data_IF_545157139573
#
_entry.id   IF_545157139573
#
_cell.length_a   1.000
_cell.length_b   1.000
_cell.length_c   1.000
_cell.angle_alpha   90.00
_cell.angle_beta   90.00
_cell.angle_gamma   90.00
#
_symmetry.space_group_name_H-M   'P 1'
#
loop_
_entity.id
_entity.type
_entity.pdbx_description
1 polymer ?
#
# COMPACT_ATOMS: atom_id res chain seq x y z
N UNK A 1 -16.67 22.80 -8.56
CA UNK A 1 -16.66 21.99 -7.40
C UNK A 1 -15.43 21.12 -7.78
N UNK A 2 -14.81 20.58 -7.59
CA UNK A 2 -13.68 19.44 -8.04
C UNK A 2 -13.74 18.54 -6.95
N UNK A 3 -15.06 17.55 -6.96
CA UNK A 3 -15.00 16.60 -6.14
C UNK A 3 -13.38 15.74 -5.97
N UNK A 4 -12.60 15.65 -4.67
CA UNK A 4 -11.50 15.03 -4.72
C UNK A 4 -12.17 13.29 -5.26
N UNK A 5 -11.54 12.57 -5.96
CA UNK A 5 -12.11 11.24 -6.50
C UNK A 5 -12.30 10.35 -5.05
N UNK A 6 -13.14 10.09 -4.87
CA UNK A 6 -13.42 8.97 -3.60
C UNK A 6 -12.34 7.66 -3.54
N UNK A 7 -11.23 7.55 -4.31
CA UNK A 7 -10.51 6.22 -4.47
C UNK A 7 -8.79 7.17 -3.91
N UNK A 8 -8.65 8.14 -4.02
CA UNK A 8 -7.03 8.85 -3.52
C UNK A 8 -6.95 8.63 -1.92
N UNK A 9 -5.61 7.55 -1.49
CA UNK A 9 -5.75 7.15 -0.19
C UNK A 9 -4.01 7.36 0.48
N UNK A 10 -3.58 7.51 1.80
CA UNK A 10 -2.73 7.47 2.14
C UNK A 10 -2.53 5.91 2.50
N UNK A 11 -1.75 4.53 2.52
CA UNK A 11 -1.13 3.41 3.14
C UNK A 11 -0.31 4.07 4.27
N UNK A 12 -0.80 3.87 5.62
CA UNK A 12 -0.52 4.21 6.57
C UNK A 12 0.49 2.57 7.71
N UNK A 13 1.97 2.38 8.40
CA UNK A 13 2.03 1.10 8.68
C UNK A 13 0.89 1.11 9.89
N UNK A 14 0.60 0.45 10.42
CA UNK A 14 -0.09 0.52 11.81
C UNK A 14 0.40 0.79 13.17
N UNK A 15 2.27 0.35 12.77
CA UNK A 15 2.77 0.64 13.82
C UNK A 15 2.89 2.31 13.93
N UNK A 16 3.52 3.00 15.03
CA UNK A 16 4.64 4.05 14.87
C UNK A 16 5.70 3.75 14.58
N UNK A 17 6.41 4.96 14.17
CA UNK A 17 7.99 4.75 14.20
C UNK A 17 8.31 4.64 15.57
N UNK A 18 9.71 4.20 15.95
CA UNK A 18 10.24 4.68 17.51
C UNK A 18 10.02 6.37 17.99
N UNK A 19 9.84 7.21 16.82
CA UNK A 19 10.36 9.12 17.22
C UNK A 19 8.38 8.95 17.42
N UNK A 20 7.48 8.15 17.44
CA UNK A 20 6.01 8.10 17.21
C UNK A 20 5.62 9.01 16.53
N UNK A 21 6.16 8.62 15.09
CA UNK A 21 5.96 9.41 13.52
C UNK A 21 4.90 8.52 12.89
N UNK A 22 3.49 8.69 11.99
CA UNK A 22 3.19 7.99 11.41
C UNK A 22 4.35 7.72 10.83
N UNK A 23 3.93 6.17 9.51
CA UNK A 23 4.96 5.99 8.64
C UNK A 23 4.02 5.56 7.22
N UNK A 24 3.81 6.45 6.75
CA UNK A 24 4.02 6.03 4.92
C UNK A 24 4.21 5.30 4.21
N UNK A 25 3.44 4.50 2.95
CA UNK A 25 3.98 3.82 1.87
C UNK A 25 4.52 5.15 0.56
N UNK A 26 5.80 5.29 0.87
CA UNK A 26 5.99 6.23 -0.81
C UNK A 26 6.57 5.50 -1.49
N UNK A 27 6.30 5.87 -2.81
CA UNK A 27 6.75 5.37 -4.34
C UNK A 27 7.62 6.45 -4.52
N UNK A 28 8.84 5.26 -5.00
CA UNK A 28 9.88 5.96 -5.44
C UNK A 28 10.43 6.07 -6.82
N UNK A 29 9.33 6.07 -7.32
CA UNK A 29 9.57 5.98 -9.11
C UNK A 29 10.03 4.82 -9.51
N UNK A 30 9.70 4.87 -10.83
CA UNK A 30 10.06 2.90 -11.57
C UNK A 30 11.29 2.56 -11.30
N UNK A 31 11.17 0.86 -11.20
CA UNK A 31 12.08 0.38 -10.97
C UNK A 31 12.72 0.29 -9.46
N UNK A 32 12.39 1.12 -8.56
CA UNK A 32 12.49 1.01 -7.29
C UNK A 32 11.35 0.50 -6.14
N UNK A 33 12.49 0.00 -5.28
CA UNK A 33 11.49 -0.37 -4.17
C UNK A 33 10.54 0.43 -3.36
N UNK A 34 9.89 0.33 -2.80
CA UNK A 34 8.66 1.45 -2.01
C UNK A 34 9.40 1.30 -0.94
N UNK A 35 8.91 2.33 0.44
CA UNK A 35 9.84 2.72 1.67
C UNK A 35 8.58 3.22 2.28
N UNK A 36 9.30 3.13 3.48
CA UNK A 36 8.25 3.66 4.46
C UNK A 36 8.81 5.04 4.52
N UNK A 37 8.25 6.31 4.82
CA UNK A 37 8.52 7.33 5.36
C UNK A 37 7.23 8.31 6.02
N UNK A 38 7.74 9.36 7.01
CA UNK A 38 7.00 9.93 7.56
C UNK A 38 6.30 10.27 6.68
N UNK A 39 4.54 10.45 7.43
CA UNK A 39 3.47 10.78 6.92
C UNK A 39 3.65 12.15 6.45
N UNK A 40 3.53 12.27 4.93
CA UNK A 40 3.20 13.89 4.35
C UNK A 40 2.60 13.84 3.76
N UNK A 41 1.30 15.07 4.26
CA UNK A 41 -0.17 14.81 3.46
C UNK A 41 0.08 15.72 2.24
N UNK A 42 1.16 16.28 2.20
CA UNK A 42 1.65 17.30 0.43
C UNK A 42 2.15 16.36 -0.66
N UNK A 43 2.97 14.97 0.43
CA UNK A 43 3.38 14.41 -0.87
C UNK A 43 3.04 13.79 -1.78
N UNK A 44 2.99 13.87 -3.27
CA UNK A 44 2.16 12.97 -4.23
C UNK A 44 2.90 11.82 -4.20
N UNK A 45 3.88 11.49 -3.93
CA UNK A 45 4.48 9.61 -4.20
C UNK A 45 3.78 9.17 -2.61
N UNK A 46 3.25 9.82 -1.90
CA UNK A 46 2.65 9.02 -0.79
C UNK A 46 1.02 8.99 -1.27
N UNK A 47 0.35 9.09 -2.79
CA UNK A 47 -0.69 8.36 -2.37
C UNK A 47 -1.10 8.06 -3.54
N UNK A 48 -2.19 7.01 -3.15
CA UNK A 48 -2.22 5.54 -3.61
C UNK A 48 -4.03 5.84 -4.03
N UNK A 49 -4.13 5.09 -5.24
CA UNK A 49 -5.31 4.92 -5.92
C UNK A 49 -5.99 3.36 -5.73
N UNK A 50 -7.49 3.39 -5.83
CA UNK A 50 -7.60 1.74 -5.92
C UNK A 50 -8.70 2.40 -7.53
N UNK A 51 -8.01 1.07 -8.34
CA UNK A 51 -8.58 0.77 -9.61
C UNK A 51 -8.83 -0.62 -9.66
N UNK A 52 -9.45 -0.63 -9.43
CA UNK A 52 -10.33 -2.06 -9.12
C UNK A 52 -10.81 -2.56 -8.22
N UNK A 53 -12.58 -1.92 -7.75
CA UNK A 53 -12.57 -2.55 -6.40
C UNK A 53 -13.37 -4.03 -5.86
N UNK A 54 -13.10 -5.06 -6.79
CA UNK A 54 -13.62 -6.10 -6.97
C UNK A 54 -12.44 -7.01 -6.32
N UNK A 55 -13.13 -8.15 -5.63
CA UNK A 55 -11.78 -8.45 -4.70
C UNK A 55 -11.43 -9.88 -5.58
N UNK A 56 -10.23 -9.46 -5.57
CA UNK A 56 -9.05 -8.81 -4.85
C UNK A 56 -8.81 -7.47 -5.11
N UNK A 57 -9.03 -6.14 -4.16
CA UNK A 57 -8.90 -4.92 -4.53
C UNK A 57 -7.43 -4.28 -5.21
N UNK A 58 -7.04 -4.35 -6.90
CA UNK A 58 -6.33 -3.61 -7.07
C UNK A 58 -5.44 -2.05 -6.50
N UNK A 59 -4.53 -1.90 -6.15
CA UNK A 59 -3.90 -0.36 -5.60
C UNK A 59 -2.75 -0.01 -6.34
N UNK A 60 -2.42 1.11 -6.39
CA UNK A 60 -1.69 1.63 -7.57
C UNK A 60 -1.33 3.44 -6.69
N UNK A 61 0.33 3.65 -7.01
CA UNK A 61 0.88 4.82 -6.63
C UNK A 61 0.10 5.95 -7.56
N UNK A 62 -0.21 7.24 -7.43
CA UNK A 62 -1.19 7.87 -7.95
C UNK A 62 -0.17 8.26 -9.08
N UNK A 63 1.21 8.90 -9.06
CA UNK A 63 1.93 9.17 -9.85
C UNK A 63 2.72 8.51 -10.74
N UNK A 64 2.29 6.74 -10.73
CA UNK A 64 2.18 5.91 -11.59
C UNK A 64 1.70 5.87 -13.37
N UNK A 65 0.74 6.68 -12.58
CA UNK A 65 -0.42 6.66 -14.05
C UNK A 65 -1.05 5.18 -14.71
N UNK A 66 -1.45 4.97 -16.07
CA UNK A 66 -1.49 3.70 -16.15
C UNK A 66 -0.76 2.85 -17.18
N UNK A 67 0.89 3.24 -17.26
CA UNK A 67 1.70 2.68 -17.54
C UNK A 67 2.25 1.36 -16.47
N UNK A 68 2.10 1.53 -15.11
CA UNK A 68 2.23 0.46 -14.20
C UNK A 68 1.35 -0.82 -14.56
N UNK A 69 0.53 -0.94 -15.17
CA UNK A 69 -0.08 -1.80 -15.24
C UNK A 69 0.44 -3.44 -16.15
N UNK A 70 2.10 -2.50 -16.59
CA UNK A 70 2.63 -3.61 -17.70
C UNK A 70 4.10 -3.92 -17.07
N UNK A 71 4.26 -3.45 -16.01
CA UNK A 71 6.15 -3.77 -15.63
C UNK A 71 6.05 -3.32 -13.83
N UNK A 72 6.08 -5.17 -13.54
CA UNK A 72 6.50 -5.80 -12.69
C UNK A 72 6.44 -4.90 -10.95
N UNK A 73 5.72 -3.89 -11.15
CA UNK A 73 5.98 -3.04 -9.65
C UNK A 73 4.10 -3.50 -9.43
N UNK A 74 4.84 -4.41 -8.03
CA UNK A 74 3.87 -5.10 -7.30
C UNK A 74 2.50 -4.71 -6.71
N UNK A 75 1.53 -5.52 -7.95
CA UNK A 75 -0.24 -5.28 -7.42
C UNK A 75 -0.37 -5.78 -6.05
N UNK A 76 -0.97 -4.72 -5.59
CA UNK A 76 -1.05 -4.99 -4.38
C UNK A 76 -2.81 -5.34 -4.42
N UNK A 77 -2.77 -6.21 -3.55
CA UNK A 77 -4.13 -6.78 -3.46
C UNK A 77 -4.76 -6.33 -1.84
N UNK A 78 -5.88 -6.33 -1.29
CA UNK A 78 -6.05 -5.52 -0.27
C UNK A 78 -7.48 -6.53 0.50
N UNK A 79 -6.89 -6.77 1.18
CA UNK A 79 -8.09 -7.45 2.25
C UNK A 79 -8.74 -6.65 3.40
N UNK A 80 -9.66 -6.25 3.63
CA UNK A 80 -10.39 -5.31 4.70
C UNK A 80 -10.53 -6.65 5.72
N UNK A 81 -9.86 -6.48 6.79
CA UNK A 81 -10.06 -6.94 8.59
C UNK A 81 -11.46 -6.79 9.10
N UNK A 82 -11.55 -7.84 10.22
CA UNK A 82 -12.81 -7.46 10.88
C UNK A 82 -13.12 -5.85 10.95
N UNK A 83 -11.82 -5.63 11.70
CA UNK A 83 -12.00 -3.94 11.99
C UNK A 83 -11.56 -3.14 11.06
N UNK A 84 -12.52 -2.25 10.91
CA UNK A 84 -12.97 -1.40 9.68
C UNK A 84 -12.10 -0.68 8.92
N UNK A 85 -10.86 -0.22 9.67
CA UNK A 85 -9.81 0.56 9.23
C UNK A 85 -8.58 -0.39 9.02
N UNK A 86 -8.13 -1.76 9.17
CA UNK A 86 -7.39 -2.18 9.34
C UNK A 86 -7.19 -3.12 7.81
N UNK A 87 -6.64 -3.07 7.24
CA UNK A 87 -5.99 -3.94 5.93
C UNK A 87 -4.78 -4.78 5.85
N UNK A 88 -4.96 -5.88 5.31
CA UNK A 88 -3.63 -6.58 5.00
C UNK A 88 -3.26 -5.70 3.02
N UNK A 89 -2.82 -6.40 3.21
CA UNK A 89 -1.80 -5.67 1.45
C UNK A 89 -0.88 -7.15 1.39
N UNK A 90 -0.90 -7.62 0.11
CA UNK A 90 -0.53 -8.53 -0.49
C UNK A 90 0.20 -7.93 -1.79
N UNK A 91 1.44 -8.44 -2.24
CA UNK A 91 1.91 -7.95 -3.24
C UNK A 91 2.56 -9.11 -3.68
N UNK A 92 2.96 -8.78 -5.77
CA UNK A 92 3.57 -10.12 -6.16
C UNK A 92 4.48 -9.43 -6.89
N UNK A 93 5.74 -9.98 -6.97
CA UNK A 93 6.87 -9.78 -7.79
C UNK A 93 6.69 -9.60 -9.14
N UNK A 94 6.03 -10.67 -9.78
CA UNK A 94 5.71 -11.01 -10.80
C UNK A 94 4.04 -9.92 -11.32
N UNK A 95 3.73 -9.74 -12.82
CA UNK A 95 2.34 -9.74 -13.05
C UNK A 95 1.46 -10.72 -12.23
N UNK A 96 0.27 -10.55 -11.20
CA UNK A 96 -0.49 -11.80 -10.93
C UNK A 96 -1.11 -12.49 -12.12
N UNK A 97 -0.57 -14.04 -11.49
CA UNK A 97 -1.12 -15.25 -12.63
C UNK A 97 -2.67 -14.79 -13.33
N UNK A 98 -2.93 -14.80 -14.78
CA UNK A 98 -3.99 -14.38 -15.25
C UNK A 98 -5.05 -14.97 -14.73
N UNK A 99 -5.04 -16.52 -14.45
CA UNK A 99 -6.08 -17.36 -13.60
C UNK A 99 -6.14 -16.99 -11.88
N UNK A 100 -5.08 -16.45 -11.86
CA UNK A 100 -6.15 -16.47 -9.98
C UNK A 100 -5.70 -14.77 -9.16
N UNK A 101 -6.54 -14.20 -9.54
CA UNK A 101 -7.32 -12.81 -8.80
C UNK A 101 -7.48 -13.29 -7.78
N UNK A 102 -7.19 -13.69 -6.66
CA UNK A 102 -7.53 -14.24 -5.23
C UNK A 102 -6.11 -13.43 -4.60
N UNK A 103 -6.57 -12.85 -2.87
CA UNK A 103 -5.41 -12.83 -2.45
C UNK A 103 -4.87 -13.79 -1.96
N UNK A 104 -3.26 -13.58 -2.38
CA UNK A 104 -2.73 -14.88 -1.59
C UNK A 104 -2.37 -14.69 -0.25
N UNK A 105 -2.83 -15.53 0.61
CA UNK A 105 -2.62 -15.96 1.88
C UNK A 105 -1.20 -15.51 2.43
N UNK A 106 0.06 -16.14 1.48
CA UNK A 106 1.36 -16.21 2.14
C UNK A 106 2.06 -15.06 1.99
N UNK A 107 1.33 -14.20 0.57
CA UNK A 107 2.71 -13.15 1.03
C UNK A 107 1.91 -11.41 1.08
N UNK A 108 2.49 -10.77 2.07
CA UNK A 108 2.23 -9.95 2.40
C UNK A 108 3.20 -8.69 2.46
N UNK A 109 2.70 -7.64 2.33
CA UNK A 109 4.05 -6.23 2.66
C UNK A 109 4.07 -6.05 4.49
N UNK A 110 5.88 -6.08 4.09
CA UNK A 110 6.17 -5.75 5.26
C UNK A 110 7.00 -4.29 5.16
N UNK A 111 6.84 -3.45 6.49
CA UNK A 111 7.22 -2.99 6.77
C UNK A 111 9.01 -2.53 7.69
N UNK A 112 9.27 -4.16 7.76
CA UNK A 112 10.05 -4.38 8.31
C UNK A 112 10.68 -3.66 9.96
N UNK A 113 11.16 -2.55 9.82
CA UNK A 113 11.43 -2.82 11.45
C UNK A 113 10.62 -1.20 11.88
N UNK A 114 9.68 -1.09 10.49
CA UNK A 114 8.75 0.53 11.00
C UNK A 114 9.52 1.77 11.22
N UNK A 115 10.78 2.10 10.53
CA UNK A 115 11.10 3.37 10.60
C UNK A 115 11.60 3.70 9.31
N UNK A 116 11.97 5.26 9.13
CA UNK A 116 11.93 6.12 8.01
C UNK A 116 12.87 5.62 7.60
N UNK A 117 13.04 5.46 6.07
CA UNK A 117 13.82 5.17 4.99
C UNK A 117 14.13 3.12 4.71
N UNK A 118 12.78 2.43 5.69
CA UNK A 118 13.07 1.28 5.28
C UNK A 118 12.18 0.60 4.33
N UNK A 119 12.73 -0.26 3.52
CA UNK A 119 12.11 -1.16 1.77
C UNK A 119 10.61 -1.43 2.63
N UNK A 120 10.06 -1.29 1.93
CA UNK A 120 8.62 -2.53 1.77
C UNK A 120 9.12 -3.51 1.21
N UNK A 121 8.72 -4.85 1.81
CA UNK A 121 9.24 -6.21 0.94
C UNK A 121 7.97 -6.72 1.59
N UNK A 122 7.72 -7.60 0.39
CA UNK A 122 6.97 -9.00 0.14
C UNK A 122 7.40 -9.83 1.04
N UNK A 123 6.96 -10.40 2.20
CA UNK A 123 7.58 -11.72 3.63
C UNK A 123 6.58 -12.72 2.64
N UNK A 124 7.18 -13.70 2.80
CA UNK A 124 6.16 -14.89 2.72
C UNK A 124 5.98 -15.60 4.08
N UNK A 125 5.10 -15.78 4.58
CA UNK A 125 5.08 -15.93 6.37
C UNK A 125 3.62 -16.77 5.98
N UNK A 126 3.95 -17.79 7.10
CA UNK A 126 2.87 -19.15 7.62
C UNK A 126 1.44 -17.94 7.78
N UNK A 127 0.39 -18.65 7.45
CA UNK A 127 -0.78 -17.96 7.80
C UNK A 127 -0.91 -17.17 8.36
N UNK A 128 -0.83 -17.80 10.08
CA UNK A 128 -0.95 -16.96 11.15
C UNK A 128 0.52 -17.14 12.53
N UNK A 129 0.50 -16.21 13.16
CA UNK A 129 -0.33 -14.74 13.43
C UNK A 129 0.78 -13.92 12.63
N UNK A 130 -0.07 -12.97 11.92
CA UNK A 130 0.91 -11.32 11.28
C UNK A 130 1.80 -10.64 12.27
N UNK A 131 2.66 -10.37 11.94
CA UNK A 131 3.75 -9.18 12.27
C UNK A 131 2.36 -7.75 12.41
N UNK A 132 2.74 -6.84 13.63
CA UNK A 132 2.23 -5.86 13.44
C UNK A 132 2.40 -4.79 12.14
N UNK A 133 3.59 -5.20 11.69
CA UNK A 133 4.61 -4.14 10.48
C UNK A 133 3.90 -4.89 9.67
N UNK A 134 3.44 -5.99 9.75
CA UNK A 134 2.61 -6.58 8.07
C UNK A 134 0.88 -6.13 7.68
N UNK A 135 0.43 -5.29 8.88
CA UNK A 135 -0.93 -4.32 9.18
C UNK A 135 -0.82 -2.96 8.78
N UNK A 136 -1.76 -2.79 7.72
CA UNK A 136 -1.91 -0.89 7.60
C UNK A 136 -3.30 -0.60 7.65
N UNK A 137 -3.50 0.69 7.49
CA UNK A 137 -4.86 1.32 7.51
C UNK A 137 -4.97 2.47 6.13
N UNK A 138 -5.71 1.97 5.41
CA UNK A 138 -6.20 3.16 4.25
C UNK A 138 -6.71 4.20 5.16
N UNK A 139 -6.25 6.00 4.88
CA UNK A 139 -6.80 6.92 5.23
C UNK A 139 -7.23 7.66 3.87
N UNK A 140 -8.31 8.25 3.70
CA UNK A 140 -8.78 8.89 2.66
C UNK A 140 -7.79 10.14 2.51
N UNK A 141 -7.31 10.62 1.50
CA UNK A 141 -6.34 11.90 1.15
C UNK A 141 -7.29 13.11 1.19
N UNK A 142 -7.14 14.01 2.00
CA UNK A 142 -7.75 15.01 1.81
C UNK A 142 -6.81 16.16 1.00
N UNK A 143 -7.25 16.04 -0.19
CA UNK A 143 -6.41 17.13 -1.38
C UNK A 143 -7.15 18.50 -0.55
N UNK A 144 -6.06 19.44 -0.28
CA UNK A 144 -6.28 20.69 0.02
C UNK A 144 -6.74 21.95 -1.25
N UNK A 145 -7.61 22.09 -1.23
CA UNK A 145 -8.42 22.98 -2.41
C UNK A 145 -6.97 24.28 -2.48
N UNK A 146 -6.51 24.41 -3.71
CA UNK A 146 -5.61 25.22 -3.70
C UNK A 146 -6.04 26.44 -5.23
#
# INVERSE_FOLDING_TARGET
MASVPHNIFVIINRVLSPNNERLAVEYKGLDKNLTLEPLDEGNDNQLWVIKSPNEPTTIVPLLAGDEQAAQNLQFVLAKKLEKPEEWELAGYNDPPPTESCSFPPDRVWDGGKAVPGAEVTIDTVPMEPRSFTQLWVLKGAILGEA
#
